data_IF_450281414417
#
_entry.id   IF_450281414417
#
_cell.length_a   1.000
_cell.length_b   1.000
_cell.length_c   1.000
_cell.angle_alpha   90.00
_cell.angle_beta   90.00
_cell.angle_gamma   90.00
#
_symmetry.space_group_name_H-M   'P 1'
#
loop_
_entity.id
_entity.type
_entity.pdbx_description
1 polymer ?
#
# COMPACT_ATOMS: atom_id res chain seq x y z
N UNK A 1 16.30 13.93 -0.53
CA UNK A 1 16.00 13.27 -1.51
C UNK A 1 14.69 12.34 -1.67
N UNK A 2 14.69 11.85 -0.20
CA UNK A 2 13.06 10.94 -0.09
C UNK A 2 12.67 12.17 0.14
N UNK A 3 12.58 13.48 0.60
CA UNK A 3 11.54 14.35 0.63
C UNK A 3 10.84 14.89 -0.65
N UNK A 4 11.69 14.65 -1.86
CA UNK A 4 10.47 14.90 -3.08
C UNK A 4 9.69 13.55 -3.12
N UNK A 5 10.16 12.39 -3.01
CA UNK A 5 9.64 11.18 -3.28
C UNK A 5 8.07 10.94 -2.02
N UNK A 6 8.73 11.34 -1.36
CA UNK A 6 7.20 11.67 -0.14
C UNK A 6 6.36 12.55 0.05
N UNK A 7 6.83 13.62 -0.73
CA UNK A 7 6.19 15.07 -0.75
C UNK A 7 5.29 14.55 -1.83
N UNK A 8 6.14 14.07 -2.93
CA UNK A 8 4.92 13.96 -4.35
C UNK A 8 4.40 12.54 -3.93
N UNK A 9 4.83 11.74 -3.10
CA UNK A 9 3.76 10.24 -2.59
C UNK A 9 2.49 11.40 -1.88
N UNK A 10 2.76 12.73 -1.12
CA UNK A 10 2.01 13.15 -0.46
C UNK A 10 0.49 14.15 -1.53
N UNK A 11 1.62 14.29 -2.90
CA UNK A 11 0.71 15.38 -3.63
C UNK A 11 -0.18 14.93 -5.21
N UNK A 12 0.48 13.46 -4.99
CA UNK A 12 -0.45 12.02 -5.47
C UNK A 12 -1.59 11.77 -4.20
N UNK A 13 -1.12 11.87 -3.41
CA UNK A 13 -2.44 11.54 -1.84
C UNK A 13 -3.57 12.72 -1.80
N UNK A 14 -3.02 14.11 -2.49
CA UNK A 14 -3.88 15.28 -2.39
C UNK A 14 -4.50 14.76 -3.82
N UNK A 15 -4.07 14.49 -4.93
CA UNK A 15 -4.60 14.20 -5.88
C UNK A 15 -5.50 13.14 -6.30
N UNK A 16 -5.44 12.06 -5.76
CA UNK A 16 -6.24 10.66 -5.42
C UNK A 16 -7.39 11.44 -4.40
N UNK A 17 -7.23 12.25 -3.72
CA UNK A 17 -8.66 13.36 -2.32
C UNK A 17 -9.28 13.71 -3.93
N UNK A 18 -8.53 14.62 -4.52
CA UNK A 18 -8.99 15.47 -5.41
C UNK A 18 -10.04 15.10 -6.55
N UNK A 19 -9.56 14.12 -6.45
CA UNK A 19 -10.30 13.05 -8.05
C UNK A 19 -11.76 12.29 -7.10
N UNK A 20 -11.36 11.88 -6.19
CA UNK A 20 -12.65 10.94 -5.39
C UNK A 20 -13.81 12.24 -5.17
N UNK A 21 -13.29 13.39 -4.84
CA UNK A 21 -14.32 14.29 -5.01
C UNK A 21 -15.01 14.83 -6.41
N UNK A 22 -13.89 14.79 -7.40
CA UNK A 22 -14.54 14.81 -8.69
C UNK A 22 -15.94 14.18 -9.26
N UNK A 23 -15.71 12.79 -9.02
CA UNK A 23 -16.21 11.52 -8.84
C UNK A 23 -17.74 11.72 -8.55
N UNK A 24 -17.96 12.46 -7.44
CA UNK A 24 -19.14 12.85 -6.44
C UNK A 24 -20.11 13.47 -7.09
N UNK A 25 -19.47 14.91 -7.52
CA UNK A 25 -20.49 16.11 -7.78
C UNK A 25 -21.21 15.81 -9.10
N UNK A 26 -21.20 15.14 -10.03
CA UNK A 26 -22.09 14.29 -10.88
C UNK A 26 -23.37 13.76 -11.08
N UNK A 27 -23.95 12.82 -9.74
CA UNK A 27 -25.27 12.34 -10.11
C UNK A 27 -25.72 12.23 -8.69
N UNK A 28 -26.73 13.38 -8.59
CA UNK A 28 -28.04 13.50 -7.98
C UNK A 28 -29.48 12.24 -8.46
N UNK A 29 -29.17 10.64 -7.78
CA UNK A 29 -30.07 9.91 -7.80
C UNK A 29 -29.88 8.19 -7.30
N UNK A 30 -30.30 8.17 -6.11
CA UNK A 30 -30.97 6.84 -5.94
C UNK A 30 -29.87 5.38 -5.66
N UNK A 31 -29.49 5.09 -4.54
CA UNK A 31 -28.76 4.32 -3.39
C UNK A 31 -27.09 4.90 -3.61
N UNK A 32 -27.04 4.60 -2.23
CA UNK A 32 -25.64 4.68 -1.83
C UNK A 32 -25.54 3.18 -1.00
N UNK A 33 -24.02 2.40 -1.79
CA UNK A 33 -23.79 1.42 -1.16
C UNK A 33 -23.36 1.33 -0.08
N UNK A 34 -22.52 2.74 0.80
CA UNK A 34 -22.03 2.93 1.41
C UNK A 34 -23.42 2.72 3.24
N UNK A 35 -24.44 2.89 2.61
CA UNK A 35 -25.69 3.58 3.81
C UNK A 35 -26.44 2.03 4.41
N UNK A 36 -26.37 0.94 3.16
CA UNK A 36 -26.91 -0.12 3.18
C UNK A 36 -25.17 -1.07 3.97
N UNK A 37 -24.90 -0.57 4.34
CA UNK A 37 -23.68 -1.58 4.94
C UNK A 37 -23.77 -1.86 6.60
N UNK A 38 -23.79 -2.76 7.03
CA UNK A 38 -23.73 -3.34 8.31
C UNK A 38 -22.33 -3.73 8.50
N UNK A 39 -21.22 -2.76 9.46
CA UNK A 39 -20.53 -2.58 10.13
C UNK A 39 -20.69 -3.19 11.63
N UNK A 40 -19.94 -4.55 11.60
CA UNK A 40 -19.95 -4.73 13.23
C UNK A 40 -19.42 -3.64 14.35
N UNK A 41 -18.32 -2.84 14.25
CA UNK A 41 -17.83 -2.09 14.72
C UNK A 41 -17.38 -0.59 14.02
N UNK A 42 -18.65 0.03 14.24
CA UNK A 42 -18.11 1.56 13.45
C UNK A 42 -16.87 2.32 13.82
N UNK A 43 -16.07 2.46 12.98
CA UNK A 43 -14.76 3.15 13.61
C UNK A 43 -14.76 4.46 13.86
N UNK A 44 -14.71 5.41 14.73
CA UNK A 44 -14.59 6.64 14.61
C UNK A 44 -13.78 7.11 13.32
N UNK A 45 -14.46 8.50 13.00
CA UNK A 45 -13.64 9.48 12.07
C UNK A 45 -12.16 9.65 12.13
N UNK A 46 -11.48 9.97 13.44
CA UNK A 46 -10.39 9.88 13.63
C UNK A 46 -9.62 8.44 14.02
N UNK A 47 -10.11 7.38 13.79
CA UNK A 47 -9.70 5.84 13.78
C UNK A 47 -9.50 5.19 12.33
N UNK A 48 -10.76 6.24 11.59
CA UNK A 48 -10.65 5.69 10.07
C UNK A 48 -9.66 6.61 9.35
N UNK A 49 -9.37 8.17 9.55
CA UNK A 49 -7.85 8.39 9.25
C UNK A 49 -6.64 7.91 9.50
N UNK A 50 -6.33 7.40 11.05
CA UNK A 50 -5.38 6.38 11.30
C UNK A 50 -5.05 5.41 10.15
N UNK A 51 -5.94 4.81 10.15
CA UNK A 51 -6.08 3.47 9.27
C UNK A 51 -5.76 3.44 7.91
N UNK A 52 -6.60 5.16 7.30
CA UNK A 52 -6.21 5.45 6.24
C UNK A 52 -4.26 5.57 6.32
N UNK A 53 -4.07 6.97 7.02
CA UNK A 53 -2.76 6.79 7.11
C UNK A 53 -1.84 5.63 7.11
N UNK A 54 -2.58 4.52 7.97
CA UNK A 54 -1.28 3.49 7.91
C UNK A 54 -1.27 2.91 7.05
N UNK A 55 -2.63 2.49 6.33
CA UNK A 55 -2.63 1.92 4.68
C UNK A 55 -1.57 2.56 3.69
N UNK A 56 -1.73 3.78 3.73
CA UNK A 56 -0.72 4.30 2.51
C UNK A 56 0.31 4.35 3.09
N UNK A 57 0.81 4.39 4.10
CA UNK A 57 2.61 4.55 4.45
C UNK A 57 3.12 2.85 4.70
N UNK A 58 2.49 2.22 5.27
CA UNK A 58 2.85 0.67 5.13
C UNK A 58 4.22 0.67 5.63
N UNK A 59 5.10 -0.45 5.64
CA UNK A 59 6.32 -0.02 5.87
C UNK A 59 7.29 -0.15 4.59
N UNK A 60 6.44 0.04 3.43
CA UNK A 60 6.88 0.43 2.25
C UNK A 60 7.66 0.96 1.80
N UNK A 61 7.81 2.73 2.61
CA UNK A 61 8.49 4.02 2.72
C UNK A 61 9.55 2.99 3.29
N UNK A 62 9.61 2.28 4.24
CA UNK A 62 11.08 1.90 4.66
C UNK A 62 11.71 1.22 3.22
N UNK A 63 11.66 0.32 2.53
CA UNK A 63 12.18 0.28 1.22
C UNK A 63 12.46 1.28 -0.06
N UNK A 64 11.62 2.25 0.12
CA UNK A 64 12.03 3.39 -0.99
C UNK A 64 13.45 3.80 -0.70
N UNK A 65 14.24 3.82 0.47
CA UNK A 65 15.81 5.33 0.57
C UNK A 65 16.24 3.67 -0.45
N UNK A 66 16.12 2.51 0.31
CA UNK A 66 17.32 1.56 -0.25
C UNK A 66 16.77 1.35 -2.16
N UNK A 67 15.84 1.44 -2.34
CA UNK A 67 15.54 1.74 -4.02
C UNK A 67 15.79 2.82 -4.43
N UNK A 68 16.35 3.95 -3.92
CA UNK A 68 16.46 5.34 -4.32
C UNK A 68 18.19 5.28 -4.54
N UNK A 69 19.21 4.80 -3.52
CA UNK A 69 20.26 4.39 -3.62
C UNK A 69 20.86 4.05 -4.49
N UNK A 70 19.92 2.41 -5.17
CA UNK A 70 20.02 1.66 -6.48
C UNK A 70 20.31 2.20 -7.65
N UNK A 71 19.27 3.41 -7.59
CA UNK A 71 18.76 3.78 -9.05
C UNK A 71 19.88 5.43 -9.43
N UNK A 72 20.47 6.00 -8.20
CA UNK A 72 20.88 7.60 -8.12
C UNK A 72 19.42 7.90 -8.23
N UNK A 73 20.05 9.06 -7.12
CA UNK A 73 19.07 10.31 -7.28
C UNK A 73 18.22 11.03 -8.15
N UNK A 74 18.58 11.49 -9.47
CA UNK A 74 18.39 11.61 -10.68
C UNK A 74 17.40 11.20 -11.32
N UNK A 75 17.45 9.87 -11.45
CA UNK A 75 16.52 8.80 -12.22
C UNK A 75 15.50 8.37 -11.26
N UNK A 76 15.93 8.18 -9.58
CA UNK A 76 15.13 7.99 -8.81
C UNK A 76 13.85 8.98 -8.89
N UNK A 77 14.21 10.12 -8.58
CA UNK A 77 12.86 11.16 -8.84
C UNK A 77 12.29 11.20 -9.66
N UNK A 78 13.08 10.97 -11.38
CA UNK A 78 12.18 11.23 -12.36
C UNK A 78 11.19 10.20 -12.96
N UNK A 79 11.75 8.68 -12.30
CA UNK A 79 11.02 7.71 -12.59
C UNK A 79 9.86 7.49 -11.59
N UNK A 80 10.55 7.64 -10.56
CA UNK A 80 8.93 7.32 -8.95
C UNK A 80 8.06 8.45 -9.16
N UNK A 81 8.19 9.64 -10.00
CA UNK A 81 6.91 10.24 -9.85
C UNK A 81 6.14 9.86 -11.00
N UNK A 82 6.60 9.14 -12.19
CA UNK A 82 6.16 8.61 -13.18
C UNK A 82 5.19 7.42 -13.02
N UNK A 83 5.94 6.24 -12.25
CA UNK A 83 5.48 5.11 -11.80
C UNK A 83 4.27 5.63 -10.53
N UNK A 84 4.48 6.58 -9.42
CA UNK A 84 3.35 7.19 -9.08
C UNK A 84 2.09 7.84 -9.38
N UNK A 85 2.08 8.66 -10.57
CA UNK A 85 0.99 8.86 -11.51
C UNK A 85 0.27 7.52 -11.95
N UNK A 86 1.09 6.95 -12.87
CA UNK A 86 0.28 5.31 -13.11
C UNK A 86 -0.45 4.33 -12.58
N UNK A 87 0.23 4.18 -11.53
CA UNK A 87 -0.30 3.27 -10.51
C UNK A 87 -1.44 4.39 -9.72
N UNK A 88 -0.85 5.71 -9.34
CA UNK A 88 -2.76 6.24 -8.98
C UNK A 88 -4.07 5.92 -9.70
N UNK A 89 -3.43 6.24 -11.13
CA UNK A 89 -4.02 6.61 -12.17
C UNK A 89 -5.11 5.11 -12.21
N UNK A 90 -4.17 3.95 -12.23
CA UNK A 90 -4.93 2.74 -12.03
C UNK A 90 -5.84 2.40 -11.31
N UNK A 91 -5.10 2.84 -9.88
CA UNK A 91 -6.33 2.58 -8.59
C UNK A 91 -7.28 3.37 -8.92
N UNK A 92 -7.38 4.27 -9.38
CA UNK A 92 -8.46 5.35 -9.55
C UNK A 92 -9.68 5.10 -10.47
N UNK A 93 -9.19 4.90 -11.69
CA UNK A 93 -10.31 3.81 -12.71
C UNK A 93 -10.91 2.57 -12.06
N UNK A 94 -9.74 1.76 -11.60
CA UNK A 94 -10.49 0.80 -10.97
C UNK A 94 -11.66 0.84 -9.64
N UNK A 95 -11.34 2.03 -8.75
CA UNK A 95 -12.25 1.86 -7.39
C UNK A 95 -13.37 2.81 -8.18
N UNK A 96 -13.21 3.65 -8.70
CA UNK A 96 -14.39 4.63 -9.62
C UNK A 96 -15.72 3.56 -10.02
N UNK A 97 -15.07 2.60 -11.24
CA UNK A 97 -15.81 1.24 -11.87
C UNK A 97 -15.92 0.49 -10.99
N UNK A 98 -15.32 -0.23 -9.88
CA UNK A 98 -15.87 -1.28 -8.53
C UNK A 98 -17.18 -0.59 -8.03
N UNK A 99 -16.99 0.65 -8.05
CA UNK A 99 -17.98 1.38 -7.40
C UNK A 99 -19.57 1.92 -7.90
N UNK A 100 -19.28 2.13 -9.18
CA UNK A 100 -20.35 2.11 -9.97
C UNK A 100 -21.14 1.07 -10.43
N UNK A 101 -20.45 -0.17 -10.16
CA UNK A 101 -20.87 -1.61 -10.33
C UNK A 101 -21.47 -2.18 -9.64
N UNK A 102 -20.91 -1.83 -7.89
CA UNK A 102 -21.58 -2.09 -6.72
C UNK A 102 -23.21 -1.11 -6.55
N UNK A 103 -23.10 0.13 -7.24
CA UNK A 103 -24.36 0.97 -7.74
C UNK A 103 -25.83 0.50 -8.14
N UNK A 104 -25.19 -0.25 -9.63
CA UNK A 104 -25.90 -0.41 -10.66
C UNK A 104 -26.61 -2.07 -10.22
N UNK A 105 -25.61 -2.48 -8.88
CA UNK A 105 -25.76 -4.47 -8.75
C UNK A 105 -26.84 -3.69 -7.46
N UNK A 106 -26.85 -3.02 -6.93
CA UNK A 106 -27.40 -2.80 -5.64
C UNK A 106 -26.68 -3.60 -4.65
N UNK A 107 -25.57 -4.03 -4.62
CA UNK A 107 -24.63 -4.84 -3.68
C UNK A 107 -23.69 -4.01 -2.89
N UNK A 108 -23.80 -3.96 -1.58
CA UNK A 108 -23.12 -3.51 -0.47
C UNK A 108 -21.18 -3.97 -0.38
N UNK A 109 -21.07 -4.89 -1.10
CA UNK A 109 -19.63 -4.97 -1.09
C UNK A 109 -18.97 -6.07 -2.61
N UNK A 110 -18.18 -5.73 -3.14
CA UNK A 110 -17.91 -6.29 -3.99
C UNK A 110 -16.68 -6.65 -4.10
N UNK A 111 -16.25 -8.23 -4.00
CA UNK A 111 -14.63 -8.63 -4.04
C UNK A 111 -14.07 -8.39 -5.57
N UNK A 112 -13.11 -7.95 -5.42
CA UNK A 112 -12.01 -8.00 -6.78
C UNK A 112 -12.78 -8.94 -8.19
N UNK A 113 -12.18 -10.01 -8.06
CA UNK A 113 -12.68 -11.16 -8.46
C UNK A 113 -14.21 -11.04 -8.84
N UNK A 114 -15.28 -10.82 -8.44
CA UNK A 114 -16.12 -10.20 -8.62
C UNK A 114 -16.80 -8.98 -9.66
N UNK A 115 -15.88 -8.30 -8.96
CA UNK A 115 -16.38 -6.96 -9.56
C UNK A 115 -15.82 -7.33 -11.11
N UNK A 116 -14.94 -8.31 -11.54
CA UNK A 116 -14.20 -8.08 -12.79
C UNK A 116 -15.22 -9.07 -13.63
N UNK A 117 -15.42 -10.06 -12.88
CA UNK A 117 -16.55 -11.05 -13.53
C UNK A 117 -17.71 -9.80 -13.98
N UNK A 118 -18.38 -8.73 -13.02
CA UNK A 118 -19.69 -8.47 -13.37
C UNK A 118 -19.11 -7.58 -14.82
N UNK A 119 -17.93 -6.53 -14.29
CA UNK A 119 -17.88 -5.71 -15.45
C UNK A 119 -17.53 -6.24 -16.95
N UNK A 120 -16.93 -7.62 -16.77
CA UNK A 120 -16.66 -8.21 -18.48
C UNK A 120 -17.73 -8.79 -18.89
N UNK A 121 -18.99 -8.88 -18.37
CA UNK A 121 -20.22 -9.69 -18.13
C UNK A 121 -21.29 -7.95 -18.91
N UNK A 122 -20.81 -7.08 -18.42
CA UNK A 122 -21.48 -6.08 -18.34
C UNK A 122 -20.88 -5.13 -20.18
N UNK A 123 -19.78 -5.46 -20.11
CA UNK A 123 -18.78 -5.28 -21.45
C UNK A 123 -18.86 -5.91 -22.46
N UNK A 124 -18.23 -5.26 -23.24
CA UNK A 124 -18.26 -5.40 -24.90
C UNK A 124 -17.91 -7.14 -25.62
N UNK A 125 -18.78 -7.52 -25.99
CA UNK A 125 -19.26 -8.66 -26.37
C UNK A 125 -18.16 -9.89 -26.59
N UNK A 126 -17.12 -8.62 -27.75
CA UNK A 126 -15.95 -9.44 -27.62
C UNK A 126 -15.00 -9.80 -26.39
N UNK A 127 -15.12 -9.59 -24.91
CA UNK A 127 -14.55 -9.60 -23.79
C UNK A 127 -15.51 -10.72 -23.27
N UNK A 128 -16.65 -11.19 -23.56
CA UNK A 128 -17.46 -12.20 -22.45
C UNK A 128 -17.05 -13.46 -22.64
N UNK A 129 -16.27 -13.94 -23.24
CA UNK A 129 -15.37 -15.17 -23.19
C UNK A 129 -14.89 -15.46 -22.18
N UNK A 130 -13.74 -14.98 -21.87
CA UNK A 130 -13.40 -14.34 -20.88
C UNK A 130 -14.11 -14.55 -19.19
N UNK A 131 -15.78 -14.49 -18.84
CA UNK A 131 -16.41 -14.49 -17.98
C UNK A 131 -15.63 -15.72 -17.23
N UNK A 132 -15.30 -16.80 -17.77
CA UNK A 132 -15.58 -18.09 -16.85
C UNK A 132 -14.03 -18.76 -16.33
N UNK A 133 -13.57 -17.54 -16.93
CA UNK A 133 -11.45 -17.30 -16.23
C UNK A 133 -10.94 -16.07 -15.15
N UNK A 134 -11.54 -14.97 -15.68
CA UNK A 134 -10.86 -13.67 -15.17
C UNK A 134 -11.70 -13.89 -13.74
N UNK A 135 -12.02 -14.72 -12.72
CA UNK A 135 -12.60 -14.30 -11.36
C UNK A 135 -11.16 -15.07 -10.68
N UNK A 136 -10.90 -16.11 -11.79
CA UNK A 136 -9.58 -16.97 -10.98
C UNK A 136 -8.17 -16.53 -11.55
N UNK A 137 -8.46 -15.99 -12.75
CA UNK A 137 -7.09 -15.70 -12.78
C UNK A 137 -6.70 -14.01 -11.61
N UNK A 138 -7.70 -13.31 -11.35
CA UNK A 138 -7.84 -12.08 -10.55
C UNK A 138 -7.73 -12.45 -9.24
N UNK A 139 -8.37 -13.73 -9.06
CA UNK A 139 -7.80 -14.21 -7.22
C UNK A 139 -6.32 -14.81 -7.25
N UNK A 140 -5.80 -15.45 -8.30
CA UNK A 140 -4.61 -16.14 -8.55
C UNK A 140 -3.61 -14.97 -8.00
N UNK A 141 -3.89 -13.72 -9.18
CA UNK A 141 -3.04 -12.57 -9.08
C UNK A 141 -2.81 -11.81 -7.92
N UNK A 142 -3.96 -12.06 -7.39
CA UNK A 142 -3.76 -11.35 -5.69
C UNK A 142 -3.35 -11.98 -4.76
N UNK A 143 -3.38 -13.15 -5.00
CA UNK A 143 -2.64 -14.22 -3.88
C UNK A 143 -0.98 -14.03 -4.11
N UNK A 144 -1.16 -14.23 -5.95
CA UNK A 144 0.52 -13.61 -5.65
C UNK A 144 1.16 -12.42 -5.15
N UNK A 145 0.27 -11.44 -5.69
CA UNK A 145 0.51 -10.14 -4.65
C UNK A 145 1.16 -10.26 -3.34
N UNK A 146 0.09 -10.81 -2.73
CA UNK A 146 -0.10 -10.60 -0.89
C UNK A 146 1.36 -11.64 -0.23
N UNK A 147 1.24 -12.50 -1.47
CA UNK A 147 2.34 -13.83 -1.53
C UNK A 147 3.81 -12.83 -1.35
N UNK A 148 4.05 -12.24 -2.29
CA UNK A 148 5.10 -11.48 -2.62
C UNK A 148 5.18 -10.40 -1.45
N UNK A 149 4.33 -10.26 -1.19
CA UNK A 149 4.10 -8.58 -0.01
C UNK A 149 4.83 -9.52 1.13
N UNK A 150 4.59 -10.78 1.26
CA UNK A 150 4.98 -11.47 2.65
C UNK A 150 6.39 -11.82 2.38
N UNK A 151 6.68 -12.51 1.53
CA UNK A 151 8.50 -12.65 1.25
C UNK A 151 9.37 -11.18 1.40
N UNK A 152 8.69 -10.12 0.96
CA UNK A 152 9.14 -8.46 0.88
C UNK A 152 9.89 -8.04 2.17
N UNK A 153 8.39 -8.29 3.42
CA UNK A 153 8.78 -8.01 4.76
C UNK A 153 9.76 -9.11 5.34
N UNK A 154 9.72 -10.15 5.23
CA UNK A 154 10.51 -11.04 6.18
C UNK A 154 11.95 -10.67 5.83
N UNK A 155 12.15 -10.47 4.18
CA UNK A 155 13.60 -10.28 3.90
C UNK A 155 14.21 -8.56 4.23
N UNK A 156 13.13 -7.73 4.94
CA UNK A 156 13.32 -6.68 5.11
C UNK A 156 13.39 -6.50 6.80
N UNK A 157 12.68 -7.28 7.33
CA UNK A 157 12.86 -7.35 9.11
C UNK A 157 14.32 -7.99 9.16
N UNK A 158 14.16 -9.34 8.47
CA UNK A 158 15.57 -9.81 8.58
C UNK A 158 16.93 -8.92 8.44
N UNK A 159 17.17 -8.00 7.40
CA UNK A 159 17.88 -6.93 7.30
C UNK A 159 18.32 -5.99 8.32
N UNK A 160 17.46 -5.19 8.65
CA UNK A 160 16.75 -4.41 10.05
C UNK A 160 17.68 -5.35 11.15
N UNK A 161 17.50 -6.25 11.63
CA UNK A 161 17.72 -7.47 12.63
C UNK A 161 19.17 -8.26 12.54
N UNK A 162 19.54 -7.91 10.88
CA UNK A 162 21.00 -8.07 11.16
C UNK A 162 21.87 -6.75 11.06
N UNK A 163 21.54 -5.47 10.15
CA UNK A 163 22.63 -4.44 10.81
C UNK A 163 22.36 -3.72 12.28
N UNK A 164 20.84 -4.63 13.20
CA UNK A 164 21.05 -4.45 14.61
C UNK A 164 21.86 -5.70 15.71
N UNK A 165 22.30 -6.89 15.02
CA UNK A 165 22.59 -7.99 15.28
C UNK A 165 24.18 -7.72 14.98
N UNK A 166 24.66 -7.07 14.22
CA UNK A 166 25.94 -6.73 13.42
C UNK A 166 26.55 -6.01 14.58
N UNK A 167 25.86 -5.06 14.76
CA UNK A 167 26.15 -3.95 15.91
C UNK A 167 26.67 -3.86 17.21
N UNK A 168 25.65 -5.39 17.91
CA UNK A 168 25.82 -5.60 19.33
C UNK A 168 26.85 -6.52 18.96
N UNK A 169 26.82 -7.93 18.38
CA UNK A 169 27.11 -9.49 18.59
C UNK A 169 28.40 -9.33 17.13
N UNK A 170 28.53 -10.52 16.80
CA UNK A 170 29.45 -11.13 16.14
C UNK A 170 28.88 -11.15 14.17
N UNK A 171 29.20 -11.06 13.38
CA UNK A 171 28.92 -10.81 11.87
C UNK A 171 28.14 -12.26 11.74
N UNK A 172 27.23 -12.41 11.32
CA UNK A 172 26.31 -13.38 11.33
C UNK A 172 25.99 -13.22 9.99
N UNK A 173 25.73 -14.36 8.99
CA UNK A 173 25.26 -14.67 7.70
C UNK A 173 23.69 -14.44 7.56
N UNK A 174 23.20 -13.68 6.72
CA UNK A 174 21.69 -13.06 7.16
C UNK A 174 20.76 -14.17 6.94
N UNK A 175 21.13 -15.23 6.64
CA UNK A 175 20.32 -16.73 6.62
C UNK A 175 19.35 -16.71 7.79
N UNK A 176 20.60 -16.38 8.92
CA UNK A 176 20.53 -17.33 10.09
C UNK A 176 19.18 -16.13 10.42
N UNK A 177 19.44 -15.21 10.45
CA UNK A 177 18.51 -14.17 11.11
C UNK A 177 16.87 -14.31 10.60
N UNK A 178 16.68 -14.85 9.02
CA UNK A 178 15.41 -15.14 8.09
C UNK A 178 15.20 -16.28 9.36
N UNK A 179 15.92 -17.44 9.11
CA UNK A 179 15.77 -18.26 9.97
C UNK A 179 14.78 -18.06 11.56
N UNK A 180 15.65 -17.15 11.97
CA UNK A 180 15.04 -16.90 13.08
C UNK A 180 13.76 -16.34 13.14
N UNK A 181 13.40 -15.59 12.16
CA UNK A 181 12.22 -14.53 12.24
C UNK A 181 11.12 -15.59 11.84
N UNK A 182 11.27 -16.69 11.49
CA UNK A 182 10.28 -17.74 11.23
C UNK A 182 9.70 -18.59 12.14
N UNK A 183 10.13 -18.32 13.47
CA UNK A 183 9.49 -18.69 14.63
C UNK A 183 8.57 -18.29 15.02
N UNK A 184 8.58 -16.22 15.38
CA UNK A 184 8.24 -15.50 15.81
C UNK A 184 6.28 -15.86 14.69
N UNK A 185 7.33 -15.94 13.17
CA UNK A 185 5.99 -15.76 12.40
C UNK A 185 4.81 -16.76 12.37
N UNK A 186 5.54 -18.21 12.83
CA UNK A 186 4.60 -19.13 13.03
C UNK A 186 3.53 -19.09 14.33
N UNK A 187 4.15 -18.64 15.16
CA UNK A 187 3.67 -18.44 16.38
C UNK A 187 2.23 -17.30 15.95
N UNK A 188 2.49 -16.30 15.47
CA UNK A 188 1.38 -15.43 15.07
C UNK A 188 0.54 -15.67 14.53
N UNK A 189 1.06 -16.71 12.96
CA UNK A 189 -0.39 -17.83 12.28
C UNK A 189 -0.73 -18.54 13.40
N UNK A 190 -0.53 -19.32 14.69
CA UNK A 190 -1.41 -20.16 15.29
C UNK A 190 -2.20 -19.31 16.10
N UNK A 191 -2.31 -18.33 16.26
CA UNK A 191 -3.20 -17.41 17.14
C UNK A 191 -4.71 -17.34 16.01
N UNK A 192 -5.57 -18.22 16.76
CA UNK A 192 -7.15 -18.24 15.98
C UNK A 192 -8.31 -16.86 16.51
N UNK A 193 -7.54 -15.89 17.04
CA UNK A 193 -8.35 -15.39 17.14
C UNK A 193 -7.97 -13.20 16.77
N UNK A 194 -8.11 -13.36 15.69
CA UNK A 194 -7.65 -12.14 15.52
C UNK A 194 -8.48 -11.03 16.36
N UNK A 195 -8.98 -11.16 17.31
CA UNK A 195 -9.50 -9.96 18.41
C UNK A 195 -8.41 -9.33 19.34
N UNK A 196 -7.22 -10.85 19.46
CA UNK A 196 -6.07 -11.06 20.42
C UNK A 196 -4.91 -9.84 20.08
N UNK A 197 -4.91 -10.02 18.63
CA UNK A 197 -4.04 -9.25 17.64
C UNK A 197 -4.09 -7.89 17.94
N UNK A 198 -5.26 -7.14 17.95
CA UNK A 198 -5.57 -5.74 17.87
C UNK A 198 -4.34 -4.74 19.27
N UNK A 199 -4.17 -5.48 20.44
CA UNK A 199 -3.37 -4.59 21.11
C UNK A 199 -1.91 -4.38 20.32
N UNK A 200 -1.65 -5.76 20.01
CA UNK A 200 -0.24 -5.55 18.63
C UNK A 200 -0.22 -4.94 17.60
N UNK A 201 -1.29 -4.83 17.39
CA UNK A 201 -1.16 -3.94 16.14
C UNK A 201 -1.47 -2.36 16.62
N UNK A 202 -1.46 -1.82 17.53
CA UNK A 202 -1.90 -0.54 18.00
C UNK A 202 -0.21 -0.52 18.74
N UNK A 203 0.37 -1.35 19.70
CA UNK A 203 1.80 -1.18 19.83
C UNK A 203 2.91 -0.86 18.60
N UNK A 204 2.91 -1.55 17.51
CA UNK A 204 2.82 -1.43 16.49
C UNK A 204 2.60 -0.28 15.61
N UNK A 205 1.81 0.31 15.75
CA UNK A 205 1.27 1.66 15.08
C UNK A 205 2.47 2.71 15.98
N UNK A 206 2.44 2.60 17.20
CA UNK A 206 2.45 3.31 17.94
C UNK A 206 4.28 3.73 18.19
N UNK A 207 5.02 2.48 17.74
CA UNK A 207 6.44 1.97 17.47
C UNK A 207 6.59 2.60 15.75
N UNK A 208 5.91 2.50 14.94
CA UNK A 208 5.72 3.23 13.65
C UNK A 208 5.83 4.28 13.64
N UNK A 209 4.82 5.19 14.42
CA UNK A 209 5.47 6.53 14.24
C UNK A 209 6.52 7.22 15.00
N UNK A 210 6.58 6.54 15.86
CA UNK A 210 8.01 7.12 16.57
C UNK A 210 9.27 6.60 15.91
N UNK A 211 9.00 5.59 14.89
CA UNK A 211 10.34 4.97 14.10
C UNK A 211 10.78 6.28 12.97
N UNK A 212 9.00 6.83 12.51
CA UNK A 212 8.90 7.67 11.79
C UNK A 212 9.60 9.36 12.27
N UNK A 213 9.54 9.06 13.29
CA UNK A 213 10.20 10.66 14.19
C UNK A 213 11.56 10.55 13.93
N UNK A 214 12.25 9.50 14.54
CA UNK A 214 13.59 9.27 14.40
C UNK A 214 14.52 9.27 12.76
N UNK A 215 13.33 8.89 11.91
CA UNK A 215 13.88 8.90 10.43
C UNK A 215 13.71 10.07 9.92
N UNK A 216 12.77 11.22 10.45
CA UNK A 216 12.68 12.77 10.10
C UNK A 216 13.59 13.56 10.63
N UNK A 217 14.05 13.05 11.72
CA UNK A 217 15.04 13.70 12.82
C UNK A 217 16.38 13.42 12.27
N UNK A 218 17.00 12.32 11.83
CA UNK A 218 18.46 11.87 11.45
C UNK A 218 18.33 12.60 9.71
N UNK A 219 16.92 12.77 9.09
CA UNK A 219 17.03 13.37 7.90
C UNK A 219 17.09 14.81 7.61
N UNK A 220 16.80 15.74 8.65
CA UNK A 220 16.75 16.82 8.71
C UNK A 220 18.09 17.29 9.34
N UNK A 221 18.62 16.64 10.37
CA UNK A 221 20.06 16.98 10.56
C UNK A 221 21.45 16.58 10.10
N UNK A 222 21.26 15.22 9.22
CA UNK A 222 22.51 14.69 8.49
C UNK A 222 22.31 15.00 7.08
N UNK A 223 22.29 16.05 6.34
CA UNK A 223 22.49 15.82 5.58
C UNK A 223 23.98 16.29 4.21
N UNK A 224 24.49 14.79 4.54
CA UNK A 224 25.49 14.30 3.56
C UNK A 224 25.70 15.35 2.48
N UNK A 225 26.65 16.12 1.94
CA UNK A 225 26.75 16.75 1.02
C UNK A 225 26.74 16.39 -0.21
N UNK A 226 26.09 16.82 -1.49
CA UNK A 226 25.17 16.13 -2.69
C UNK A 226 25.95 15.88 -3.46
N UNK A 227 27.69 16.20 -3.06
CA UNK A 227 28.86 15.79 -4.10
C UNK A 227 29.03 14.59 -4.13
N UNK A 228 28.88 13.73 -2.86
CA UNK A 228 29.17 12.87 -2.49
C UNK A 228 27.92 11.80 -2.98
N UNK A 229 27.12 11.68 -3.66
CA UNK A 229 25.98 11.04 -4.27
C UNK A 229 26.07 10.93 -5.43
N UNK A 230 26.18 9.57 -6.03
CA UNK A 230 26.07 9.12 -7.55
C UNK A 230 24.91 9.84 -8.02
N UNK A 231 24.85 10.32 -9.37
CA UNK A 231 24.21 11.05 -9.91
C UNK A 231 23.17 10.16 -10.59
N UNK A 232 24.20 9.07 -11.32
CA UNK A 232 24.03 7.41 -11.70
C UNK A 232 24.04 6.70 -11.73
N UNK A 233 23.22 5.42 -10.89
CA UNK A 233 23.97 4.21 -10.93
C UNK A 233 23.77 3.32 -11.93
N UNK A 234 24.56 2.27 -12.07
CA UNK A 234 24.56 1.17 -13.19
C UNK A 234 23.07 0.45 -13.14
N UNK A 235 22.59 0.45 -14.70
CA UNK A 235 21.24 0.14 -14.85
C UNK A 235 20.88 -1.40 -14.84
N UNK A 236 22.05 -1.91 -14.29
CA UNK A 236 21.45 -3.51 -13.75
C UNK A 236 20.73 -3.78 -12.15
N UNK A 237 20.82 -2.20 -11.83
CA UNK A 237 20.28 -2.31 -10.28
C UNK A 237 18.65 -1.25 -10.43
N UNK A 238 18.41 -0.84 -12.15
CA UNK A 238 17.04 -0.55 -12.07
C UNK A 238 16.07 -1.45 -12.00
N UNK A 239 15.64 -3.03 -12.30
CA UNK A 239 14.84 -3.20 -12.14
C UNK A 239 14.58 -3.80 -10.04
N UNK A 240 15.62 -3.58 -9.80
CA UNK A 240 14.96 -3.29 -8.71
C UNK A 240 14.61 -2.43 -7.81
N UNK A 241 15.78 -1.53 -8.06
CA UNK A 241 14.46 -0.02 -7.69
C UNK A 241 13.03 -0.05 -8.35
N UNK A 242 12.65 -0.48 -9.65
CA UNK A 242 11.67 -0.74 -10.46
C UNK A 242 10.24 -1.31 -9.15
N UNK A 243 10.89 -2.68 -8.43
CA UNK A 243 10.25 -3.63 -7.80
C UNK A 243 9.95 -2.92 -6.43
N UNK A 244 11.09 -2.44 -5.87
CA UNK A 244 11.08 -1.70 -4.24
C UNK A 244 10.07 -0.47 -4.51
N UNK A 245 10.25 0.11 -5.58
CA UNK A 245 9.18 1.83 -5.41
C UNK A 245 7.63 1.32 -6.46
N UNK A 246 7.40 0.42 -6.78
CA UNK A 246 6.20 -0.50 -6.82
C UNK A 246 5.61 -0.48 -5.57
N UNK A 247 6.11 -1.65 -5.18
CA UNK A 247 5.94 -1.73 -3.65
C UNK A 247 5.48 -0.84 -2.63
N UNK A 248 6.83 -0.05 -2.79
CA UNK A 248 6.48 1.22 -1.44
C UNK A 248 5.19 2.03 -2.33
N UNK A 249 4.67 2.24 -3.69
CA UNK A 249 3.53 2.66 -3.48
C UNK A 249 2.34 1.92 -3.98
N UNK A 250 2.63 0.51 -3.47
CA UNK A 250 0.91 -0.26 -3.91
C UNK A 250 0.85 -0.42 -2.29
N UNK A 251 -0.11 0.25 -1.39
CA UNK A 251 -1.17 0.37 -0.75
C UNK A 251 -2.44 -0.82 -0.76
N UNK A 252 -2.38 -2.42 -0.20
CA UNK A 252 -3.50 -3.34 -0.21
C UNK A 252 -4.66 -2.51 0.58
N UNK A 253 -3.95 -1.73 1.96
CA UNK A 253 -5.15 -1.06 2.64
C UNK A 253 -6.15 -0.10 2.19
N UNK A 254 -5.61 0.83 1.30
CA UNK A 254 -6.49 1.39 0.50
C UNK A 254 -7.70 0.97 0.38
N UNK A 255 -8.02 -0.28 -0.24
CA UNK A 255 -9.01 -0.54 -0.69
C UNK A 255 -9.87 -1.53 0.30
N UNK A 256 -9.21 -2.12 1.56
CA UNK A 256 -9.92 -2.35 2.72
C UNK A 256 -11.02 -1.33 3.36
N UNK A 257 -9.62 0.01 3.64
CA UNK A 257 -9.96 1.12 4.04
C UNK A 257 -11.56 2.08 3.34
N UNK A 258 -11.70 1.33 2.00
CA UNK A 258 -12.39 2.18 1.21
C UNK A 258 -13.93 1.31 1.68
N UNK A 259 -13.08 -0.05 1.71
CA UNK A 259 -14.54 -1.36 1.74
C UNK A 259 -14.96 -0.75 3.93
N UNK A 260 -14.45 -0.19 4.28
CA UNK A 260 -14.81 -0.22 5.91
C UNK A 260 -15.29 1.62 5.76
N UNK A 261 -15.05 2.29 5.56
CA UNK A 261 -14.92 3.94 5.68
C UNK A 261 -15.58 3.81 4.74
N UNK A 262 -17.18 4.98 4.79
CA UNK A 262 -17.43 5.87 3.95
C UNK A 262 -16.69 7.41 3.92
N UNK A 263 -15.57 6.64 2.83
CA UNK A 263 -14.32 7.64 2.79
C UNK A 263 -14.64 8.84 2.33
N UNK A 264 -15.92 9.40 1.31
CA UNK A 264 -16.91 10.57 1.26
C UNK A 264 -17.32 11.43 2.24
N UNK A 265 -18.14 10.41 3.32
CA UNK A 265 -18.74 11.52 4.50
C UNK A 265 -17.76 11.85 5.28
N UNK A 266 -16.36 11.46 5.31
CA UNK A 266 -15.36 11.84 6.36
C UNK A 266 -14.74 13.06 5.85
N UNK A 267 -14.33 13.01 4.54
CA UNK A 267 -13.82 13.74 3.90
C UNK A 267 -14.56 15.39 3.63
N UNK A 268 -15.95 14.97 3.50
CA UNK A 268 -17.10 15.91 3.08
C UNK A 268 -17.13 16.81 4.73
N UNK A 269 -16.91 16.35 5.80
CA UNK A 269 -16.82 16.87 7.17
C UNK A 269 -15.36 17.43 7.50
N UNK A 270 -14.79 17.64 6.96
CA UNK A 270 -13.53 18.55 7.17
C UNK A 270 -13.63 19.38 6.10
#
# INVERSE_FOLDING_TARGET
>A
ISYINTFFQLLSLLQLLKMAEKSEKSEKNDYDPYEHREVTHPISDFGAFVNIIKAILGTGILAAPMANRNAGYLPAIICTNIIGIFVIHSKLILLSGMYELAKRKQVPLLTYGQAMLIGVMEGPPALRWLQYLISGIVNVMLFANHFGTCCVYVVFIANCLKDFGDYYWEEHDNRIYMAMEIVPLCLIFLIPNLKALTPFVLIATISLIFGFGILFYYIFTDMSPFSEMTMVQDIYYFPFFFGATMFALDSPGLVVSTNFCNLSAFILRL
#
